data_IF_279446869095
#
_entry.id   IF_279446869095
#
_cell.length_a   1.000
_cell.length_b   1.000
_cell.length_c   1.000
_cell.angle_alpha   90.00
_cell.angle_beta   90.00
_cell.angle_gamma   90.00
#
_symmetry.space_group_name_H-M   'P 1'
#
loop_
_entity.id
_entity.type
_entity.pdbx_description
1 polymer ?
#
# COMPACT_ATOMS: atom_id res chain seq x y z
N UNK A 1 12.35 67.23 -31.11
CA UNK A 1 11.94 66.60 -29.45
C UNK A 1 11.25 65.41 -29.60
N UNK A 2 11.95 64.57 -30.20
CA UNK A 2 10.81 63.39 -30.35
C UNK A 2 11.00 62.17 -29.50
N UNK A 3 10.23 61.41 -28.73
CA UNK A 3 10.40 60.69 -27.42
C UNK A 3 9.65 59.27 -28.26
N UNK A 4 10.90 58.79 -28.10
CA UNK A 4 10.86 57.25 -28.48
C UNK A 4 10.32 56.30 -27.21
N UNK A 5 9.28 56.12 -27.33
CA UNK A 5 8.91 54.57 -26.32
C UNK A 5 9.11 53.61 -26.30
N UNK A 6 9.89 53.13 -25.58
CA UNK A 6 10.06 51.62 -25.63
C UNK A 6 9.00 50.87 -24.97
N UNK A 7 9.13 49.76 -25.97
CA UNK A 7 7.73 48.75 -25.31
C UNK A 7 8.67 47.79 -24.71
N UNK A 8 8.21 47.03 -23.78
CA UNK A 8 8.79 45.93 -23.07
C UNK A 8 8.33 44.44 -23.65
N UNK A 9 9.84 43.65 -24.15
CA UNK A 9 9.59 42.37 -24.50
C UNK A 9 8.75 41.28 -23.93
N UNK A 10 7.86 40.81 -24.49
CA UNK A 10 7.16 39.68 -23.68
C UNK A 10 7.83 38.81 -24.19
N UNK A 11 8.66 38.11 -23.42
CA UNK A 11 9.10 36.58 -23.73
C UNK A 11 9.61 35.92 -22.41
N UNK A 12 8.98 35.20 -21.73
CA UNK A 12 9.45 34.25 -20.84
C UNK A 12 8.70 33.73 -19.68
N UNK A 13 7.67 33.29 -20.17
CA UNK A 13 6.24 31.99 -19.26
C UNK A 13 5.95 31.44 -20.55
N UNK A 14 6.97 30.04 -21.10
CA UNK A 14 6.46 29.03 -21.20
C UNK A 14 7.37 27.96 -21.34
N UNK A 15 7.59 27.17 -20.17
CA UNK A 15 8.17 25.85 -19.39
C UNK A 15 7.82 25.71 -18.16
N UNK A 16 6.74 25.60 -17.71
CA UNK A 16 6.78 24.39 -16.80
C UNK A 16 4.99 23.64 -16.90
N UNK A 17 5.32 22.85 -17.74
CA UNK A 17 3.41 22.72 -18.07
C UNK A 17 3.91 21.00 -18.73
N UNK A 18 4.66 20.18 -18.15
CA UNK A 18 5.28 19.02 -19.45
C UNK A 18 5.91 18.12 -18.58
N UNK A 19 5.18 17.53 -17.37
CA UNK A 19 5.54 16.25 -16.72
C UNK A 19 4.87 15.54 -15.82
N UNK A 20 3.48 16.29 -16.14
CA UNK A 20 2.39 15.74 -15.08
C UNK A 20 1.74 14.21 -15.97
N UNK A 21 1.91 13.71 -17.21
CA UNK A 21 1.29 12.87 -17.67
C UNK A 21 2.05 11.31 -17.48
N UNK A 22 2.67 10.93 -16.81
CA UNK A 22 3.21 9.46 -16.93
C UNK A 22 3.39 8.93 -15.29
N UNK A 23 2.02 8.45 -15.52
CA UNK A 23 1.61 7.56 -14.17
C UNK A 23 0.93 7.04 -13.71
N UNK A 24 -0.28 6.63 -14.73
CA UNK A 24 -1.50 6.54 -14.60
C UNK A 24 -1.41 4.74 -15.24
N UNK A 25 -0.12 3.88 -14.88
CA UNK A 25 -0.23 2.77 -15.04
C UNK A 25 -0.71 2.45 -13.44
N UNK A 26 -1.59 1.97 -13.16
CA UNK A 26 -2.27 1.63 -12.24
C UNK A 26 -1.34 0.35 -11.67
N UNK A 27 -1.09 0.23 -10.78
CA UNK A 27 -1.35 -1.67 -9.70
C UNK A 27 -3.02 -2.24 -10.24
N UNK A 28 -2.88 -2.39 -11.11
CA UNK A 28 -3.61 -3.60 -11.63
C UNK A 28 -3.38 -5.04 -11.74
N UNK A 29 -3.35 -5.82 -10.59
CA UNK A 29 -3.43 -7.19 -10.33
C UNK A 29 -2.31 -7.84 -11.54
N UNK A 30 -1.40 -9.28 -10.89
CA UNK A 30 -0.53 -9.92 -10.80
C UNK A 30 -0.71 -10.44 -12.11
N UNK A 31 -0.09 -10.44 -13.11
CA UNK A 31 -0.10 -11.72 -14.50
C UNK A 31 0.83 -12.67 -14.17
N UNK A 32 0.93 -13.44 -14.92
CA UNK A 32 1.58 -14.71 -14.55
C UNK A 32 2.86 -14.50 -14.33
N UNK A 33 3.43 -14.10 -13.73
CA UNK A 33 5.12 -14.84 -13.54
C UNK A 33 5.02 -16.09 -13.92
N UNK A 34 6.12 -16.09 -15.08
CA UNK A 34 6.05 -18.11 -15.07
C UNK A 34 7.43 -18.46 -13.66
N UNK A 35 6.90 -18.18 -12.64
CA UNK A 35 7.72 -19.17 -11.90
C UNK A 35 6.52 -19.88 -10.99
N UNK A 36 5.56 -20.96 -12.02
CA UNK A 36 4.86 -21.92 -11.29
C UNK A 36 5.14 -22.79 -10.94
N UNK A 37 6.34 -23.35 -10.41
CA UNK A 37 6.78 -24.15 -9.57
C UNK A 37 7.56 -24.34 -8.33
N UNK A 38 6.90 -23.05 -7.63
CA UNK A 38 6.80 -22.87 -6.22
C UNK A 38 5.41 -23.35 -5.54
N UNK A 39 5.17 -24.12 -4.84
CA UNK A 39 3.87 -24.07 -3.88
C UNK A 39 3.88 -23.10 -3.66
N UNK A 40 2.62 -22.58 -3.46
CA UNK A 40 2.04 -21.21 -3.12
C UNK A 40 2.36 -21.61 -1.15
N UNK A 41 3.54 -21.19 -1.01
CA UNK A 41 3.79 -20.81 0.98
C UNK A 41 2.58 -19.69 1.51
N UNK A 42 1.26 -19.44 0.75
CA UNK A 42 0.40 -18.79 0.87
C UNK A 42 -0.11 -19.30 2.16
N UNK A 43 0.24 -19.67 3.32
CA UNK A 43 -0.82 -20.66 4.45
C UNK A 43 -1.61 -19.41 4.27
N UNK A 44 -3.30 -19.70 3.98
CA UNK A 44 -3.87 -18.91 4.73
C UNK A 44 -4.02 -18.04 5.65
N UNK A 45 -3.68 -17.31 5.99
CA UNK A 45 -4.35 -16.52 7.14
C UNK A 45 -5.32 -16.73 8.16
N UNK A 46 -5.30 -17.92 9.20
CA UNK A 46 -6.56 -18.18 9.36
C UNK A 46 -7.55 -16.77 9.57
N UNK A 47 -8.60 -17.09 9.64
CA UNK A 47 -9.46 -15.43 10.14
C UNK A 47 -9.21 -15.75 11.84
N UNK A 48 -9.16 -14.30 12.21
CA UNK A 48 -8.66 -14.08 13.60
C UNK A 48 -9.69 -14.38 14.44
N UNK A 49 -9.16 -15.70 14.83
CA UNK A 49 -10.42 -16.58 15.91
C UNK A 49 -10.25 -16.07 17.10
N UNK A 50 -10.98 -15.03 17.52
CA UNK A 50 -10.88 -14.85 18.87
C UNK A 50 -12.38 -14.02 19.49
N UNK A 51 -13.16 -13.44 18.75
CA UNK A 51 -13.90 -12.09 19.32
C UNK A 51 -13.62 -11.19 20.23
N UNK A 52 -11.92 -11.74 20.80
CA UNK A 52 -11.59 -10.30 20.94
C UNK A 52 -11.32 -8.96 20.85
N UNK A 53 -11.88 -7.98 21.16
CA UNK A 53 -11.43 -6.51 20.97
C UNK A 53 -10.99 -6.26 19.69
N UNK A 54 -12.28 -5.46 18.95
CA UNK A 54 -11.55 -4.51 17.60
C UNK A 54 -10.62 -3.61 18.09
N UNK A 55 -9.78 -3.83 16.63
CA UNK A 55 -8.47 -3.22 16.24
C UNK A 55 -9.62 -1.52 16.05
N UNK A 56 -9.26 -0.79 16.59
CA UNK A 56 -9.80 0.89 16.33
C UNK A 56 -9.88 0.84 14.88
N UNK A 57 -10.30 1.44 14.43
CA UNK A 57 -10.71 1.32 13.09
C UNK A 57 -10.84 0.30 11.65
N UNK A 58 -10.41 -0.77 12.04
CA UNK A 58 -10.70 -1.68 11.59
C UNK A 58 -12.08 -2.63 11.75
N UNK A 59 -12.89 -3.64 10.90
CA UNK A 59 -14.01 -3.73 11.40
C UNK A 59 -14.05 -5.11 11.79
N UNK A 60 -14.32 -5.87 13.03
CA UNK A 60 -14.17 -7.30 13.85
C UNK A 60 -14.35 -8.27 12.86
N UNK A 61 -15.31 -7.96 12.02
CA UNK A 61 -16.14 -8.84 10.75
C UNK A 61 -15.53 -8.52 9.26
N UNK A 62 -15.28 -8.76 8.27
CA UNK A 62 -15.02 -8.54 7.51
C UNK A 62 -16.53 -7.97 6.59
N UNK A 63 -16.25 -6.57 6.01
CA UNK A 63 -17.60 -5.54 5.61
C UNK A 63 -16.63 -5.09 4.43
N UNK A 64 -17.15 -5.84 3.08
CA UNK A 64 -16.26 -4.97 2.02
C UNK A 64 -16.94 -3.38 1.23
N UNK A 65 -17.78 -2.88 2.44
CA UNK A 65 -17.96 -1.70 2.15
C UNK A 65 -16.94 -0.81 3.12
N UNK A 66 -16.31 -1.48 3.83
CA UNK A 66 -15.29 -1.02 4.85
C UNK A 66 -14.22 -1.64 5.13
N UNK A 67 -13.18 -1.23 4.51
CA UNK A 67 -12.18 -2.23 5.07
C UNK A 67 -11.36 -1.84 6.14
N UNK A 68 -11.20 -0.38 5.98
CA UNK A 68 -10.63 0.54 7.30
C UNK A 68 -11.42 1.96 7.47
N UNK A 69 -10.83 2.43 8.84
CA UNK A 69 -11.41 3.54 8.74
C UNK A 69 -9.95 5.15 8.11
N UNK A 70 -10.61 5.80 7.64
CA UNK A 70 -9.63 7.26 7.27
C UNK A 70 -8.62 7.47 8.33
N UNK A 71 -9.33 7.57 9.66
CA UNK A 71 -8.51 7.66 10.98
C UNK A 71 -7.12 6.75 11.06
N UNK A 72 -7.55 5.68 10.67
CA UNK A 72 -6.12 4.22 10.91
C UNK A 72 -5.72 4.63 9.82
N UNK A 73 -6.06 4.56 8.46
CA UNK A 73 -5.25 4.70 7.47
C UNK A 73 -4.37 5.94 7.45
N UNK A 74 -4.57 7.17 7.98
CA UNK A 74 -3.64 8.33 7.68
C UNK A 74 -2.93 8.34 9.17
N UNK A 75 -3.29 7.74 9.98
CA UNK A 75 -2.43 7.62 11.56
C UNK A 75 -1.19 7.27 11.24
N UNK A 76 0.06 8.14 10.91
CA UNK A 76 1.37 8.03 10.02
C UNK A 76 2.06 7.89 11.83
N UNK A 77 1.46 7.79 13.09
CA UNK A 77 2.26 7.60 14.20
C UNK A 77 2.30 6.61 15.02
N UNK A 78 0.77 5.84 14.28
CA UNK A 78 0.90 4.42 14.95
C UNK A 78 1.65 3.13 15.54
N UNK A 79 3.22 3.88 14.87
CA UNK A 79 4.19 2.92 15.10
C UNK A 79 5.70 3.96 14.92
N UNK A 80 6.68 3.68 15.64
CA UNK A 80 7.80 4.15 15.80
C UNK A 80 8.35 2.98 14.84
N UNK A 81 9.78 3.39 14.65
CA UNK A 81 10.67 2.50 14.05
C UNK A 81 11.16 1.76 14.77
N UNK A 82 11.35 1.65 15.96
CA UNK A 82 11.59 1.01 16.55
C UNK A 82 10.48 -0.17 17.48
N UNK A 83 9.63 0.09 17.07
CA UNK A 83 8.01 -1.03 17.19
C UNK A 83 8.27 -1.71 15.70
N UNK A 84 8.40 -0.74 14.80
CA UNK A 84 8.67 -1.72 13.21
C UNK A 84 9.63 -2.90 13.31
N UNK A 85 10.54 -2.56 13.88
CA UNK A 85 11.80 -2.99 14.14
C UNK A 85 11.25 -4.35 14.91
N UNK A 86 10.84 -4.12 16.16
CA UNK A 86 10.38 -5.12 16.98
C UNK A 86 9.55 -6.35 16.45
N UNK A 87 8.60 -5.72 15.64
CA UNK A 87 7.47 -6.08 14.94
C UNK A 87 8.14 -7.23 14.19
N UNK A 88 9.28 -6.87 12.86
CA UNK A 88 10.26 -7.78 12.26
C UNK A 88 10.72 -9.16 12.73
N UNK A 89 11.53 -8.48 14.09
CA UNK A 89 12.31 -9.01 14.71
C UNK A 89 11.24 -10.74 15.32
N UNK A 90 10.40 -10.26 15.94
CA UNK A 90 9.14 -10.76 16.54
C UNK A 90 7.83 -11.15 15.56
N UNK A 91 7.98 -11.86 14.33
CA UNK A 91 6.65 -11.35 13.83
C UNK A 91 5.33 -11.99 13.62
N UNK A 92 4.28 -11.50 13.42
CA UNK A 92 2.79 -12.28 14.05
C UNK A 92 2.86 -13.77 13.38
N UNK A 93 3.87 -14.36 12.14
CA UNK A 93 4.16 -15.69 11.59
C UNK A 93 4.74 -16.73 12.70
N UNK A 94 5.02 -15.92 13.99
CA UNK A 94 6.04 -16.63 14.97
C UNK A 94 7.34 -17.01 14.71
N UNK A 95 7.95 -16.00 13.58
CA UNK A 95 9.54 -15.93 13.05
C UNK A 95 10.03 -14.80 13.48
N UNK A 96 11.15 -14.59 12.92
CA UNK A 96 12.23 -13.61 12.20
C UNK A 96 11.87 -13.47 10.91
N UNK A 97 11.12 -12.49 10.53
CA UNK A 97 11.06 -11.45 9.14
C UNK A 97 12.72 -11.42 8.63
N UNK A 98 13.15 -11.43 7.42
CA UNK A 98 13.99 -11.03 7.03
C UNK A 98 14.27 -9.44 6.74
N UNK A 99 12.90 -9.07 6.63
CA UNK A 99 13.04 -7.37 6.94
C UNK A 99 13.84 -6.82 8.31
N UNK A 100 13.85 -7.72 9.34
CA UNK A 100 14.75 -7.38 10.52
C UNK A 100 16.20 -6.80 10.05
N UNK A 101 16.29 -7.39 9.13
CA UNK A 101 17.94 -7.50 8.52
C UNK A 101 18.00 -6.82 7.71
N UNK A 102 17.12 -6.37 6.72
CA UNK A 102 17.10 -5.46 5.63
C UNK A 102 17.36 -4.22 5.38
N UNK A 103 18.16 -3.67 4.68
CA UNK A 103 17.95 -2.37 4.42
C UNK A 103 17.85 -1.37 2.82
N UNK A 104 17.33 -0.78 2.92
CA UNK A 104 16.57 0.28 2.00
C UNK A 104 17.15 1.45 1.80
N UNK A 105 17.72 1.88 0.65
CA UNK A 105 18.86 3.16 0.77
C UNK A 105 20.00 2.80 2.10
N UNK A 106 20.25 1.97 2.05
CA UNK A 106 21.07 2.00 3.49
C UNK A 106 20.56 1.93 4.79
N UNK A 107 19.38 2.51 5.05
CA UNK A 107 19.24 2.56 6.28
C UNK A 107 18.24 1.19 6.80
N UNK A 108 17.77 1.37 7.54
CA UNK A 108 17.12 -0.30 8.16
C UNK A 108 15.60 -0.14 7.57
N UNK A 109 15.33 -1.50 7.35
CA UNK A 109 14.05 -1.70 6.62
C UNK A 109 12.61 -0.87 7.31
N UNK A 110 13.22 -0.71 8.68
CA UNK A 110 11.72 -0.59 9.95
C UNK A 110 11.80 0.93 9.59
N UNK A 111 12.62 1.59 9.37
CA UNK A 111 13.27 3.47 9.65
C UNK A 111 12.60 3.74 7.80
N UNK A 112 13.07 3.21 7.20
CA UNK A 112 12.65 3.66 5.77
C UNK A 112 10.92 3.53 5.14
N UNK A 113 10.69 2.06 5.83
CA UNK A 113 8.86 2.04 5.33
C UNK A 113 8.28 3.34 6.42
N UNK A 114 8.80 3.39 7.71
CA UNK A 114 8.40 4.18 8.11
C UNK A 114 8.37 5.79 7.85
N UNK A 115 9.52 6.38 7.39
CA UNK A 115 9.80 7.61 7.00
C UNK A 115 9.30 7.69 5.10
N UNK A 116 8.88 7.09 4.73
CA UNK A 116 8.33 6.53 3.52
C UNK A 116 6.47 6.58 4.06
N UNK A 117 6.25 6.02 4.49
CA UNK A 117 4.71 5.99 4.69
C UNK A 117 4.34 7.93 5.63
N UNK A 118 5.11 8.15 6.46
CA UNK A 118 4.79 9.47 7.11
C UNK A 118 5.01 10.58 6.06
N UNK A 119 5.83 10.35 4.70
CA UNK A 119 5.67 11.33 4.22
C UNK A 119 4.75 11.42 3.05
N UNK A 120 4.19 10.06 2.79
CA UNK A 120 3.31 9.86 2.33
C UNK A 120 1.66 10.55 3.09
N UNK A 121 2.02 10.32 4.03
CA UNK A 121 0.60 10.40 4.90
C UNK A 121 -0.34 9.15 5.21
N UNK A 122 0.51 8.01 4.95
CA UNK A 122 0.34 6.80 5.24
C UNK A 122 0.11 5.87 6.35
N UNK A 123 -0.59 5.50 7.23
CA UNK A 123 0.20 4.28 8.35
C UNK A 123 0.86 3.74 7.71
N UNK A 124 2.54 3.45 8.36
CA UNK A 124 3.62 2.41 8.25
C UNK A 124 2.50 0.70 8.43
N UNK A 125 1.69 0.95 9.28
CA UNK A 125 1.47 -0.55 9.51
C UNK A 125 0.60 -1.38 8.17
N UNK A 126 0.11 -0.23 7.43
CA UNK A 126 -0.82 -0.65 5.98
C UNK A 126 0.51 -0.69 5.48
N UNK A 127 1.15 -0.28 5.00
CA UNK A 127 2.26 -0.31 3.84
C UNK A 127 2.74 -2.08 3.75
N UNK A 128 2.84 -1.95 5.78
CA UNK A 128 3.57 -3.41 5.98
C UNK A 128 2.61 -4.59 5.64
N UNK A 129 1.35 -4.64 5.86
CA UNK A 129 0.19 -5.10 5.51
C UNK A 129 0.15 -5.63 4.36
N UNK A 130 0.35 -4.18 3.16
CA UNK A 130 0.30 -4.55 1.72
C UNK A 130 1.39 -5.00 1.53
N UNK A 131 2.60 -4.81 1.45
CA UNK A 131 3.79 -5.80 1.40
C UNK A 131 3.46 -7.26 1.75
N UNK A 132 2.82 -7.58 2.27
CA UNK A 132 2.44 -9.15 2.84
C UNK A 132 1.56 -9.58 2.35
N UNK A 133 0.54 -8.96 1.47
CA UNK A 133 -0.97 -9.24 0.70
C UNK A 133 -0.42 -9.02 -0.66
N UNK A 134 0.84 -8.58 -1.16
CA UNK A 134 1.25 -8.59 -2.76
C UNK A 134 2.46 -9.79 -2.54
N UNK A 135 3.25 -9.63 -1.59
CA UNK A 135 4.49 -10.97 -2.25
C UNK A 135 4.77 -11.60 -0.62
N UNK A 136 3.88 -11.93 -0.11
CA UNK A 136 3.99 -12.28 1.31
C UNK A 136 5.27 -12.38 2.28
N UNK A 137 6.02 -11.11 2.02
CA UNK A 137 7.41 -11.03 2.18
C UNK A 137 7.49 -10.75 3.78
N UNK A 138 6.23 -10.64 4.71
CA UNK A 138 6.88 -10.25 6.17
C UNK A 138 7.09 -11.90 6.71
N UNK A 139 6.50 -12.29 6.03
CA UNK A 139 5.98 -14.14 6.77
C UNK A 139 7.63 -14.57 6.15
N UNK A 140 8.44 -14.00 5.46
CA UNK A 140 9.45 -15.17 5.29
C UNK A 140 10.91 -14.64 6.14
N UNK A 141 11.69 -15.63 6.64
CA UNK A 141 12.64 -15.70 7.24
C UNK A 141 14.23 -15.28 6.68
N UNK A 142 13.78 -15.90 5.37
CA UNK A 142 15.30 -15.38 4.21
C UNK A 142 14.67 -14.41 3.28
N UNK A 143 15.65 -13.66 3.05
CA UNK A 143 15.32 -12.72 2.05
C UNK A 143 14.99 -13.31 0.29
N UNK A 144 13.40 -13.09 -0.04
CA UNK A 144 13.33 -13.84 -1.20
C UNK A 144 14.46 -13.17 -2.68
N UNK A 145 14.77 -13.99 -3.32
CA UNK A 145 15.53 -13.52 -4.53
C UNK A 145 14.12 -13.39 -6.08
N UNK A 146 14.57 -12.52 -6.73
CA UNK A 146 14.25 -12.19 -8.15
C UNK A 146 13.30 -11.01 -8.08
N UNK A 147 12.20 -11.22 -8.60
CA UNK A 147 11.12 -10.49 -8.48
C UNK A 147 10.31 -9.81 -7.67
N UNK A 148 10.45 -11.02 -6.48
CA UNK A 148 9.44 -10.39 -5.44
C UNK A 148 9.88 -9.50 -4.73
N UNK A 149 10.82 -9.30 -4.39
CA UNK A 149 11.30 -8.26 -3.54
C UNK A 149 11.81 -6.98 -4.25
N UNK A 150 11.95 -7.35 -5.24
CA UNK A 150 12.30 -6.19 -6.82
C UNK A 150 10.74 -5.49 -7.01
N UNK A 151 9.77 -6.04 -7.08
CA UNK A 151 8.23 -5.42 -7.11
C UNK A 151 7.89 -5.97 -5.85
N UNK A 152 7.93 -5.36 -4.76
CA UNK A 152 7.23 -5.76 -3.26
C UNK A 152 5.85 -5.41 -3.15
N UNK A 153 5.77 -4.50 -4.40
CA UNK A 153 4.20 -3.86 -4.09
C UNK A 153 3.52 -3.76 -5.59
N UNK A 154 4.35 -4.83 -6.41
CA UNK A 154 3.61 -4.54 -7.64
C UNK A 154 3.52 -3.33 -8.93
N UNK A 155 4.35 -2.13 -8.14
CA UNK A 155 4.33 -0.67 -8.54
C UNK A 155 4.75 -0.88 -9.73
N UNK A 156 4.44 -0.34 -10.78
CA UNK A 156 4.95 -0.24 -12.25
C UNK A 156 4.95 -1.38 -12.99
N UNK A 157 3.95 -2.58 -13.27
CA UNK A 157 3.52 -3.66 -13.11
C UNK A 157 2.52 -4.53 -14.07
N UNK A 158 2.23 -3.51 -14.68
CA UNK A 158 0.58 -3.75 -15.85
C UNK A 158 0.66 -5.06 -15.98
N UNK A 159 -0.99 -5.85 -15.82
CA UNK A 159 -1.30 -6.45 -16.44
C UNK A 159 -0.85 -6.84 -18.07
N UNK A 160 -0.64 -8.19 -18.28
CA UNK A 160 0.06 -8.85 -19.62
C UNK A 160 0.99 -8.24 -19.67
N UNK A 161 2.30 -7.56 -19.77
CA UNK A 161 3.19 -6.94 -19.76
C UNK A 161 4.17 -6.82 -18.41
N UNK A 162 5.85 -6.73 -19.05
CA UNK A 162 7.05 -6.75 -18.37
C UNK A 162 6.83 -5.43 -17.24
N UNK A 163 7.35 -5.85 -16.44
CA UNK A 163 7.44 -4.40 -14.97
C UNK A 163 8.38 -3.58 -15.70
N UNK A 164 7.72 -2.61 -15.48
CA UNK A 164 8.56 -0.88 -15.63
C UNK A 164 10.09 -1.23 -14.96
N UNK A 165 10.98 -1.63 -15.21
CA UNK A 165 12.52 -1.55 -14.58
C UNK A 165 12.71 -0.27 -13.40
N UNK A 166 12.07 0.93 -14.24
CA UNK A 166 12.09 2.31 -13.42
C UNK A 166 11.86 1.83 -11.89
N UNK A 167 10.90 1.60 -11.62
CA UNK A 167 10.08 1.21 -10.45
C UNK A 167 10.92 -0.67 -9.33
N UNK A 168 12.00 -0.93 -10.03
CA UNK A 168 12.52 -2.13 -9.77
C UNK A 168 13.62 -1.57 -8.43
N UNK A 169 13.09 -2.60 -6.90
CA UNK A 169 13.59 -2.42 -6.54
C UNK A 169 13.10 -1.91 -5.35
N UNK A 170 13.55 -2.59 -3.98
CA UNK A 170 12.35 -2.46 -2.63
C UNK A 170 12.43 -0.57 -2.33
N UNK A 171 13.36 0.09 -2.54
CA UNK A 171 13.51 1.46 -1.97
C UNK A 171 12.41 2.06 -3.42
N UNK A 172 12.67 1.49 -4.35
CA UNK A 172 10.94 2.61 -5.17
C UNK A 172 9.88 2.27 -5.08
N UNK A 173 9.90 0.50 -4.68
CA UNK A 173 8.70 0.00 -4.31
C UNK A 173 7.68 0.46 -3.43
N UNK A 174 8.68 0.58 -2.02
CA UNK A 174 7.77 1.54 -0.98
C UNK A 174 7.54 3.30 -1.34
N UNK A 175 8.33 3.17 -2.09
CA UNK A 175 7.90 4.80 -2.08
C UNK A 175 6.91 5.11 -2.84
N UNK A 176 6.65 4.49 -3.88
CA UNK A 176 5.71 4.19 -5.20
C UNK A 176 4.17 3.67 -4.73
N UNK A 177 4.20 2.38 -3.64
CA UNK A 177 2.94 2.25 -2.87
C UNK A 177 2.45 3.44 -2.08
N UNK A 178 3.63 4.09 -1.33
CA UNK A 178 2.72 4.93 -0.03
C UNK A 178 2.20 6.06 -1.02
N UNK A 179 3.16 6.44 -1.89
CA UNK A 179 2.42 7.95 -2.85
C UNK A 179 1.17 7.09 -3.93
N UNK A 180 1.30 6.02 -4.29
CA UNK A 180 -0.24 5.12 -4.80
C UNK A 180 -1.15 5.42 -4.04
N UNK A 181 -1.41 4.39 -2.71
CA UNK A 181 -2.10 4.77 -1.79
C UNK A 181 -2.82 6.23 -1.32
N UNK A 182 -1.84 7.40 -1.50
CA UNK A 182 -2.37 8.64 -0.61
C UNK A 182 -3.24 8.92 -2.03
N UNK A 183 -2.23 8.89 -3.55
CA UNK A 183 -3.00 9.47 -4.20
C UNK A 183 -4.57 8.97 -4.38
N UNK A 184 -4.57 7.55 -4.06
CA UNK A 184 -6.10 7.23 -4.51
C UNK A 184 -6.90 7.68 -3.15
N UNK A 185 -6.55 7.73 -2.31
CA UNK A 185 -7.47 8.49 -0.79
C UNK A 185 -7.74 9.84 -1.02
N UNK A 186 -6.81 10.82 -1.91
CA UNK A 186 -7.34 11.89 -2.00
C UNK A 186 -7.78 12.00 -3.12
N UNK A 187 -7.70 11.17 -4.48
CA UNK A 187 -9.31 11.48 -5.62
C UNK A 187 -10.25 11.33 -4.77
N UNK A 188 -10.60 10.34 -4.00
CA UNK A 188 -11.58 10.20 -3.15
C UNK A 188 -11.96 10.84 -2.38
N UNK A 189 -11.86 11.65 -1.48
CA UNK A 189 -11.83 12.90 -0.96
C UNK A 189 -12.51 13.99 -2.19
N UNK A 190 -11.09 14.24 -3.13
CA UNK A 190 -11.90 15.09 -3.99
C UNK A 190 -13.03 14.70 -4.80
N UNK A 191 -13.36 13.41 -4.26
CA UNK A 191 -14.53 13.22 -5.38
C UNK A 191 -14.44 12.80 -7.19
N UNK A 192 -13.20 12.79 -7.74
CA UNK A 192 -12.77 12.19 -8.49
C UNK A 192 -11.97 11.34 -8.81
N UNK A 193 -11.79 10.52 -7.92
CA UNK A 193 -10.79 9.31 -7.79
C UNK A 193 -11.60 8.03 -9.02
N UNK A 194 -10.74 7.10 -9.02
CA UNK A 194 -10.81 5.74 -9.74
C UNK A 194 -12.18 5.16 -8.90
N UNK A 195 -11.68 5.42 -7.41
CA UNK A 195 -12.94 4.35 -7.02
C UNK A 195 -13.26 6.28 -5.39
N UNK A 196 -14.47 6.08 -5.28
CA UNK A 196 -14.70 7.48 -4.38
C UNK A 196 -16.05 6.83 -3.57
N UNK A 197 -15.96 7.00 -2.15
CA UNK A 197 -16.79 7.15 -0.78
C UNK A 197 -18.45 7.40 -1.26
N UNK A 198 -18.94 6.81 -0.75
CA UNK A 198 -20.57 6.63 -1.18
C UNK A 198 -20.96 6.44 -2.48
N UNK A 199 -19.72 6.50 -3.81
CA UNK A 199 -20.41 5.86 -4.49
C UNK A 199 -20.04 4.35 -4.93
N UNK A 200 -20.76 3.60 -5.13
CA UNK A 200 -21.66 2.23 -5.88
C UNK A 200 -20.65 1.98 -7.17
N UNK A 201 -19.71 1.37 -6.96
CA UNK A 201 -19.07 0.59 -8.35
C UNK A 201 -18.56 -0.84 -8.10
N UNK A 202 -18.53 -1.54 -9.32
CA UNK A 202 -18.49 -3.17 -9.30
C UNK A 202 -17.08 -3.10 -9.42
N UNK A 203 -16.58 -4.82 -8.77
CA UNK A 203 -15.22 -5.01 -8.94
C UNK A 203 -15.10 -6.05 -10.08
N UNK A 204 -13.84 -6.24 -10.23
CA UNK A 204 -13.72 -7.57 -11.10
C UNK A 204 -14.08 -8.35 -11.24
N UNK A 205 -14.15 -8.72 -9.89
CA UNK A 205 -15.13 -10.38 -9.01
C UNK A 205 -16.51 -10.08 -9.33
N UNK A 206 -17.24 -9.01 -10.07
CA UNK A 206 -18.33 -8.43 -10.52
C UNK A 206 -19.55 -8.16 -8.94
N UNK A 207 -18.65 -7.68 -7.94
CA UNK A 207 -19.46 -7.70 -6.83
C UNK A 207 -19.45 -5.95 -6.31
N UNK A 208 -20.77 -5.99 -6.42
CA UNK A 208 -20.64 -3.95 -5.79
C UNK A 208 -20.52 -3.40 -4.30
N UNK A 209 -19.75 -2.70 -4.61
CA UNK A 209 -19.17 -1.96 -3.69
C UNK A 209 -19.24 -0.53 -3.34
N UNK A 210 -20.22 0.10 -2.01
CA UNK A 210 -20.20 1.86 -1.99
C UNK A 210 -19.10 1.39 -0.62
N UNK A 211 -17.57 2.18 -0.80
CA UNK A 211 -16.83 2.11 -0.17
C UNK A 211 -17.38 3.47 1.54
N UNK A 212 -17.21 3.21 2.55
CA UNK A 212 -17.88 3.79 3.23
C UNK A 212 -16.55 4.76 3.81
N UNK A 213 -15.54 4.73 3.53
CA UNK A 213 -14.34 5.04 4.00
C UNK A 213 -13.71 5.41 2.77
N UNK A 214 -12.57 6.98 2.42
CA UNK A 214 -11.66 7.21 1.59
C UNK A 214 -10.88 6.13 1.51
N UNK A 215 -10.19 5.70 2.62
CA UNK A 215 -9.06 4.06 2.80
C UNK A 215 -9.89 3.43 2.04
N UNK A 216 -11.04 2.67 2.06
CA UNK A 216 -11.45 1.78 1.49
C UNK A 216 -11.55 2.09 -0.10
N UNK A 217 -12.16 3.18 -0.39
CA UNK A 217 -11.96 3.31 -1.98
C UNK A 217 -10.75 3.29 -2.48
N UNK A 218 -9.78 4.16 -1.64
CA UNK A 218 -7.80 3.90 -1.78
C UNK A 218 -7.71 2.28 -1.67
N UNK A 219 -7.83 1.40 -1.24
CA UNK A 219 -7.71 -0.22 -1.05
C UNK A 219 -8.21 -0.62 -2.63
N UNK A 220 -9.54 -0.18 -2.99
CA UNK A 220 -9.89 -0.74 -4.21
C UNK A 220 -9.47 -0.30 -5.07
N UNK A 221 -8.98 0.91 -5.10
CA UNK A 221 -8.49 1.49 -6.73
C UNK A 221 -6.76 1.01 -6.90
N UNK A 222 -6.12 0.43 -5.58
CA UNK A 222 -5.24 -0.50 -5.56
C UNK A 222 -5.32 -1.94 -5.86
N UNK A 223 -6.42 -2.44 -5.03
CA UNK A 223 -7.07 -4.02 -6.05
C UNK A 223 -8.82 -3.55 -6.12
N UNK A 224 -9.24 -3.92 -6.80
CA UNK A 224 -10.53 -3.57 -7.76
C UNK A 224 -10.92 -5.06 -7.33
N UNK A 225 -11.08 -6.10 -6.26
CA UNK A 225 -10.78 -7.58 -6.24
C UNK A 225 -11.41 -7.59 -4.60
N UNK A 226 -12.73 -8.22 -4.20
CA UNK A 226 -12.82 -8.76 -2.84
C UNK A 226 -12.40 -9.97 -2.41
N UNK A 227 -12.79 -10.79 -3.10
CA UNK A 227 -12.09 -12.52 -3.18
C UNK A 227 -12.38 -12.87 -1.71
N UNK A 228 -13.58 -12.86 -1.09
CA UNK A 228 -13.52 -13.26 0.31
C UNK A 228 -12.82 -14.42 0.73
N UNK A 229 -12.14 -14.61 1.35
CA UNK A 229 -12.18 -15.92 2.18
C UNK A 229 -10.62 -16.13 1.01
N UNK A 230 -10.34 -15.76 0.00
CA UNK A 230 -8.93 -16.25 -0.62
C UNK A 230 -7.96 -15.08 -1.34
N UNK A 231 -8.01 -13.54 -0.96
CA UNK A 231 -7.40 -12.52 -1.74
C UNK A 231 -7.78 -11.45 -1.37
N UNK A 232 -7.83 -10.64 -2.62
CA UNK A 232 -8.21 -9.04 -2.54
C UNK A 232 -8.47 -8.31 -1.39
N UNK A 233 -9.64 -7.06 -1.19
CA UNK A 233 -9.60 -6.76 -0.16
C UNK A 233 -9.74 -7.35 1.33
N UNK A 234 -10.82 -8.77 1.18
CA UNK A 234 -10.55 -9.61 2.14
C UNK A 234 -9.26 -9.57 2.70
N UNK A 235 -8.21 -9.84 1.74
CA UNK A 235 -6.76 -10.44 2.71
C UNK A 235 -6.22 -9.06 2.71
N UNK A 236 -6.73 -7.90 2.72
CA UNK A 236 -5.57 -7.14 2.85
C UNK A 236 -6.41 -6.53 4.47
N UNK A 237 -7.94 -6.69 4.61
CA UNK A 237 -8.39 -6.63 6.21
C UNK A 237 -7.78 -7.66 6.61
N UNK A 238 -7.61 -8.71 6.63
CA UNK A 238 -7.70 -9.59 7.15
C UNK A 238 -5.59 -9.51 7.97
N UNK A 239 -5.02 -9.09 6.83
CA UNK A 239 -3.57 -9.09 7.15
C UNK A 239 -3.57 -7.71 8.06
N UNK A 240 -3.89 -7.03 7.81
CA UNK A 240 -4.00 -5.67 8.51
C UNK A 240 -4.90 -5.51 10.29
N UNK A 241 -5.14 -6.63 10.49
CA UNK A 241 -5.92 -6.52 11.40
C UNK A 241 -4.99 -7.60 12.57
N UNK A 242 -4.81 -8.61 11.77
CA UNK A 242 -3.79 -9.22 12.71
C UNK A 242 -2.66 -8.43 12.57
N UNK A 243 -1.94 -7.79 12.31
CA UNK A 243 -0.86 -6.91 12.55
C UNK A 243 -1.05 -5.89 13.10
N UNK A 244 -2.27 -5.08 13.45
CA UNK A 244 -2.63 -4.43 14.38
C UNK A 244 -2.69 -4.82 15.76
N UNK A 245 -3.63 -6.35 15.84
CA UNK A 245 -3.33 -6.97 16.74
C UNK A 245 -2.04 -7.56 18.09
N UNK A 246 -1.48 -7.58 16.74
CA UNK A 246 -0.15 -7.96 17.26
C UNK A 246 0.89 -7.16 17.54
N UNK A 247 0.82 -5.97 17.05
CA UNK A 247 1.21 -4.57 18.13
C UNK A 247 0.62 -4.00 19.03
N UNK A 248 -0.62 -4.22 19.02
CA UNK A 248 -1.26 -4.30 20.28
C UNK A 248 -0.80 -5.20 21.70
N UNK A 249 -0.76 -6.46 21.50
CA UNK A 249 -0.01 -7.52 22.21
C UNK A 249 1.33 -7.09 22.00
N UNK A 250 2.27 -6.83 21.44
CA UNK A 250 3.59 -6.09 22.03
C UNK A 250 3.62 -5.11 22.82
N UNK A 251 2.88 -4.14 23.01
CA UNK A 251 2.60 -2.92 23.82
C UNK A 251 2.86 -1.62 22.71
N UNK A 252 2.65 -2.12 21.23
CA UNK A 252 3.33 -0.78 20.77
C UNK A 252 2.10 0.09 20.13
N UNK A 253 0.84 -0.09 20.51
CA UNK A 253 -0.61 0.27 20.09
C UNK A 253 -0.99 1.34 21.66
N UNK A 254 -0.95 2.25 22.02
CA UNK A 254 -1.36 3.40 22.85
C UNK A 254 -3.26 3.60 22.68
#
# INVERSE_FOLDING_TARGET
>A
MTHLRATPSASLVLLVAALAAIAAAACTDGGPDDDHDEPSDFEPVPPPDDGKADVAGIPATFDRHLVMSDALFTDVDTVTAAELQRFFEASPYRNRSWLADATIDGAPASEAIVAASRAAGINPVVMVARMQVEKSLVSKTVRPTGSRVDYAFGCGCPDNRPCNPTFKGLDRQVACAATTFRRWYDGSVAGDGLWVMGRAKRTLDPLSVTPRSHATASHYAYTPWVLTGSGGNWLAWNVSRRYFRHLDAQGALD
#
